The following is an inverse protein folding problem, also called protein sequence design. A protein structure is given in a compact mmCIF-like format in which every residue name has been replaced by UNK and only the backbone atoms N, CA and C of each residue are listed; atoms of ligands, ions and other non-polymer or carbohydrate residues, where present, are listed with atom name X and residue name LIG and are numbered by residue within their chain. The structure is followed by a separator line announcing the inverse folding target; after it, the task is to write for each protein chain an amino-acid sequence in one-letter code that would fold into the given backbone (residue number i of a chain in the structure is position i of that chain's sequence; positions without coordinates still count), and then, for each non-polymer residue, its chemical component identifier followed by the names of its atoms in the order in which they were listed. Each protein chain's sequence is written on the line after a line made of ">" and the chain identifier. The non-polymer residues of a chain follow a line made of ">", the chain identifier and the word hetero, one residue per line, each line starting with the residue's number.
data_IF_457172512371
#
_entry.id   IF_457172512371
#
_cell.length_a   1.000
_cell.length_b   1.000
_cell.length_c   1.000
_cell.angle_alpha   90.00
_cell.angle_beta   90.00
_cell.angle_gamma   90.00
#
_symmetry.space_group_name_H-M   'P 1'
#
loop_
_entity.id
_entity.type
_entity.pdbx_description
1 polymer ?
#
# COMPACT_ATOMS: atom_id res chain seq x y z
N UNK A 1 43.96 -25.58 -34.52
CA UNK A 1 43.06 -24.43 -33.64
C UNK A 1 42.86 -24.69 -32.02
N UNK A 2 43.37 -26.10 -31.50
CA UNK A 2 43.78 -25.84 -30.15
C UNK A 2 44.98 -24.83 -29.47
N UNK A 3 46.30 -24.82 -30.36
CA UNK A 3 47.32 -23.78 -29.81
C UNK A 3 46.87 -22.24 -29.85
N UNK A 4 45.74 -21.77 -30.96
CA UNK A 4 44.70 -20.75 -30.84
C UNK A 4 43.94 -20.21 -29.72
N UNK A 5 42.86 -21.19 -29.04
CA UNK A 5 42.37 -21.10 -28.11
C UNK A 5 43.35 -21.58 -26.96
N UNK A 6 44.63 -21.94 -26.64
CA UNK A 6 45.31 -22.01 -25.82
C UNK A 6 45.97 -20.71 -25.57
N UNK A 7 46.74 -20.22 -26.47
CA UNK A 7 47.26 -18.36 -26.72
C UNK A 7 45.84 -17.15 -26.11
N UNK A 8 45.00 -17.75 -26.44
CA UNK A 8 43.50 -16.94 -26.41
C UNK A 8 43.08 -16.89 -24.67
N UNK A 9 43.10 -18.11 -23.91
CA UNK A 9 42.72 -18.38 -22.98
C UNK A 9 44.35 -17.31 -21.87
N UNK A 10 45.48 -17.92 -22.23
CA UNK A 10 46.31 -17.21 -21.78
C UNK A 10 46.28 -15.43 -21.31
N UNK A 11 45.62 -14.82 -22.76
CA UNK A 11 45.81 -13.53 -22.81
C UNK A 11 44.20 -13.07 -22.16
N UNK A 12 43.57 -13.94 -22.06
CA UNK A 12 42.44 -13.49 -21.35
C UNK A 12 42.64 -13.92 -20.30
N UNK A 13 43.19 -15.03 -19.54
CA UNK A 13 43.70 -15.07 -17.96
C UNK A 13 44.76 -13.70 -17.75
N UNK A 14 45.59 -13.00 -18.21
CA UNK A 14 46.77 -11.97 -18.11
C UNK A 14 45.43 -10.65 -18.18
N UNK A 15 44.31 -10.48 -19.12
CA UNK A 15 43.88 -9.32 -19.17
C UNK A 15 43.07 -9.12 -17.79
N UNK A 16 42.35 -10.22 -17.40
CA UNK A 16 41.64 -10.51 -16.05
C UNK A 16 42.75 -10.32 -14.73
N UNK A 17 44.23 -11.23 -14.75
CA UNK A 17 44.70 -10.37 -13.58
C UNK A 17 45.54 -8.65 -13.85
N UNK A 18 45.54 -8.33 -14.78
CA UNK A 18 45.73 -7.09 -15.30
C UNK A 18 44.66 -6.10 -14.49
N UNK A 19 43.74 -6.50 -15.04
CA UNK A 19 42.39 -5.42 -14.24
C UNK A 19 42.54 -5.79 -12.34
N UNK A 20 42.64 -7.11 -12.31
CA UNK A 20 42.97 -7.19 -10.61
C UNK A 20 43.78 -6.29 -10.20
N UNK A 21 44.83 -6.03 -10.99
CA UNK A 21 45.66 -5.37 -9.96
C UNK A 21 45.64 -3.98 -10.57
N UNK A 22 44.90 -3.35 -11.37
CA UNK A 22 44.72 -2.03 -11.55
C UNK A 22 43.39 -1.42 -10.72
N UNK A 23 42.47 -2.93 -10.70
CA UNK A 23 41.10 -2.35 -9.99
C UNK A 23 41.94 -2.45 -8.42
N UNK A 24 42.74 -3.38 -8.00
CA UNK A 24 43.54 -3.76 -6.65
C UNK A 24 44.11 -2.28 -6.24
N UNK A 25 44.78 -1.57 -7.07
CA UNK A 25 45.76 -0.47 -6.94
C UNK A 25 45.62 0.81 -6.98
N UNK A 26 44.41 0.88 -7.77
CA UNK A 26 43.93 2.58 -8.32
C UNK A 26 42.54 2.37 -8.12
N UNK A 27 41.03 1.76 -7.81
CA UNK A 27 39.87 2.05 -8.07
C UNK A 27 39.31 1.46 -6.53
N UNK A 28 39.99 0.47 -6.03
CA UNK A 28 40.04 0.02 -4.78
C UNK A 28 39.55 0.92 -3.81
N UNK A 29 40.10 2.21 -3.72
CA UNK A 29 39.73 3.47 -2.60
C UNK A 29 39.28 4.37 -2.96
N UNK A 30 38.93 4.30 -4.25
CA UNK A 30 37.60 5.35 -4.01
C UNK A 30 36.19 4.14 -4.55
N UNK A 31 36.37 2.94 -5.15
CA UNK A 31 34.89 1.88 -5.04
C UNK A 31 34.97 1.49 -3.09
N UNK A 32 35.80 1.55 -2.72
CA UNK A 32 35.21 1.15 -1.15
C UNK A 32 34.75 2.85 -0.68
N UNK A 33 35.34 3.71 -0.95
CA UNK A 33 34.02 5.27 -0.33
C UNK A 33 33.20 5.16 -0.82
N UNK A 34 33.03 5.13 -2.13
CA UNK A 34 31.77 5.41 -2.55
C UNK A 34 30.95 3.78 -3.05
N UNK A 35 31.12 3.10 -2.73
CA UNK A 35 30.98 1.25 -2.62
C UNK A 35 31.12 0.38 -1.75
N UNK A 36 32.03 0.78 -0.78
CA UNK A 36 32.38 -0.24 0.17
C UNK A 36 30.94 -0.14 1.31
N UNK A 37 31.09 -1.78 1.73
CA UNK A 37 30.22 -2.20 2.86
C UNK A 37 30.26 -1.15 4.16
N UNK A 38 29.56 -0.38 4.75
CA UNK A 38 29.59 0.43 6.06
C UNK A 38 29.88 -0.01 7.28
N UNK A 39 28.93 -1.47 6.98
CA UNK A 39 28.48 -2.01 8.21
C UNK A 39 28.20 -3.44 7.90
N UNK A 40 29.33 -4.45 7.69
CA UNK A 40 28.75 -5.79 7.37
C UNK A 40 29.09 -6.50 8.54
N UNK A 41 28.51 -6.83 9.36
CA UNK A 41 27.72 -8.17 10.53
C UNK A 41 27.32 -9.41 10.12
N UNK A 42 27.89 -9.95 9.03
CA UNK A 42 27.78 -11.26 8.43
C UNK A 42 28.80 -12.31 8.80
N UNK A 43 28.13 -13.06 10.43
CA UNK A 43 29.11 -13.90 10.34
C UNK A 43 29.17 -15.14 9.57
N UNK A 44 30.59 -15.80 9.11
CA UNK A 44 30.74 -17.02 9.07
C UNK A 44 30.02 -17.83 8.06
N UNK A 45 29.82 -17.79 6.28
CA UNK A 45 29.67 -19.28 6.06
C UNK A 45 29.86 -18.85 4.66
N UNK A 46 30.04 -17.77 3.84
CA UNK A 46 30.13 -17.95 2.44
C UNK A 46 31.41 -18.60 1.72
N UNK A 47 31.70 -19.59 1.27
CA UNK A 47 32.36 -20.41 0.92
C UNK A 47 33.28 -19.64 -0.09
N UNK A 48 34.47 -19.82 -0.27
CA UNK A 48 35.84 -19.04 -1.00
C UNK A 48 35.59 -18.32 -2.40
N UNK A 49 34.92 -19.43 -2.71
CA UNK A 49 34.43 -18.83 -4.39
C UNK A 49 33.57 -17.77 -4.46
N UNK A 50 32.78 -17.34 -3.33
CA UNK A 50 31.90 -16.03 -3.38
C UNK A 50 32.68 -15.05 -2.78
N UNK A 51 33.53 -14.87 -1.60
CA UNK A 51 34.62 -14.34 -1.31
C UNK A 51 35.39 -13.77 -2.31
N UNK A 52 35.89 -14.56 -3.37
CA UNK A 52 36.81 -14.23 -4.90
C UNK A 52 35.67 -13.29 -5.62
N UNK A 53 34.51 -13.86 -5.90
CA UNK A 53 33.46 -12.91 -6.72
C UNK A 53 33.23 -11.59 -6.33
N UNK A 54 33.45 -11.36 -4.80
CA UNK A 54 33.26 -10.19 -4.31
C UNK A 54 34.32 -9.47 -4.26
N UNK A 55 35.59 -9.87 -4.87
CA UNK A 55 37.06 -9.26 -4.66
C UNK A 55 36.91 -8.95 -6.17
N UNK A 56 36.23 -8.99 -7.45
CA UNK A 56 36.40 -8.82 -8.71
C UNK A 56 35.69 -7.77 -9.58
N UNK A 57 34.51 -7.13 -8.83
CA UNK A 57 33.29 -6.15 -9.88
C UNK A 57 32.38 -7.16 -10.51
N UNK A 58 31.88 -8.04 -10.33
CA UNK A 58 31.19 -8.30 -11.05
C UNK A 58 29.41 -9.15 -9.88
N UNK A 59 29.72 -8.12 -8.74
CA UNK A 59 28.56 -7.81 -8.11
C UNK A 59 26.94 -7.94 -8.59
N UNK A 60 27.38 -6.68 -9.54
CA UNK A 60 26.44 -6.06 -10.30
C UNK A 60 26.00 -6.93 -11.41
N UNK A 61 26.98 -7.86 -12.12
CA UNK A 61 26.19 -8.74 -12.70
C UNK A 61 25.94 -9.72 -12.19
N UNK A 62 26.16 -10.12 -11.18
CA UNK A 62 25.59 -11.63 -10.38
C UNK A 62 24.08 -10.84 -9.54
N UNK A 63 24.01 -9.59 -9.77
CA UNK A 63 22.95 -9.19 -8.88
C UNK A 63 21.63 -8.95 -10.02
N UNK A 64 22.23 -8.52 -11.18
CA UNK A 64 21.37 -8.76 -12.58
C UNK A 64 21.01 -10.47 -12.69
N UNK A 65 21.69 -11.29 -12.98
CA UNK A 65 21.15 -12.71 -12.79
C UNK A 65 20.65 -13.48 -11.71
N UNK A 66 20.78 -12.99 -10.97
CA UNK A 66 19.84 -13.13 -9.47
C UNK A 66 18.29 -12.68 -9.61
N UNK A 67 18.13 -11.45 -9.90
CA UNK A 67 17.23 -10.71 -10.66
C UNK A 67 16.36 -10.81 -11.65
N UNK A 68 16.69 -11.51 -12.50
CA UNK A 68 16.26 -12.32 -13.48
C UNK A 68 15.67 -13.69 -13.04
N UNK A 69 16.50 -14.34 -12.14
CA UNK A 69 15.65 -15.69 -11.42
C UNK A 69 15.09 -15.11 -10.64
N UNK A 70 14.74 -14.21 -10.10
CA UNK A 70 13.84 -13.39 -8.83
C UNK A 70 12.17 -13.70 -9.59
N UNK A 71 12.59 -12.53 -11.21
CA UNK A 71 11.34 -12.76 -12.20
C UNK A 71 10.72 -13.75 -12.38
N UNK A 72 11.42 -15.36 -12.99
CA UNK A 72 11.22 -16.25 -13.20
C UNK A 72 10.24 -16.76 -11.81
N UNK A 73 10.94 -16.41 -11.17
CA UNK A 73 9.96 -17.28 -9.79
C UNK A 73 9.07 -16.62 -9.04
N UNK A 74 8.82 -15.31 -9.44
CA UNK A 74 7.61 -14.32 -9.43
C UNK A 74 6.79 -14.78 -10.34
N UNK A 75 6.89 -15.32 -11.33
CA UNK A 75 6.19 -15.80 -12.99
C UNK A 75 5.57 -17.13 -12.88
N UNK A 76 6.05 -18.16 -11.81
CA UNK A 76 5.78 -19.27 -11.42
C UNK A 76 5.14 -19.23 -10.24
N UNK A 77 4.82 -18.31 -9.24
CA UNK A 77 4.04 -17.94 -8.05
C UNK A 77 4.64 -18.47 -7.06
N UNK A 78 6.23 -18.76 -6.91
CA UNK A 78 7.24 -18.74 -5.93
C UNK A 78 7.92 -17.97 -4.95
N UNK A 79 6.40 -17.47 -4.58
CA UNK A 79 6.98 -15.82 -3.89
C UNK A 79 8.03 -16.10 -2.50
N UNK A 80 8.43 -17.47 -1.81
CA UNK A 80 9.52 -17.51 -1.31
C UNK A 80 10.85 -17.43 -1.60
N UNK A 81 10.98 -18.25 -2.93
CA UNK A 81 11.90 -17.86 -3.01
C UNK A 81 12.52 -16.54 -3.91
N UNK A 82 11.41 -15.58 -3.93
CA UNK A 82 11.42 -14.13 -4.36
C UNK A 82 12.51 -13.29 -3.45
N UNK A 83 11.99 -13.49 -2.45
CA UNK A 83 12.23 -12.28 -1.04
C UNK A 83 13.77 -12.43 -0.74
N UNK A 84 14.66 -13.69 -0.92
CA UNK A 84 16.15 -13.98 -0.20
C UNK A 84 17.14 -13.62 -1.81
N UNK A 85 16.45 -13.56 -2.96
CA UNK A 85 16.83 -13.11 -3.95
C UNK A 85 16.76 -11.93 -4.26
N UNK A 86 15.68 -10.65 -4.00
CA UNK A 86 15.76 -9.19 -3.62
C UNK A 86 16.75 -8.82 -2.97
N UNK A 87 16.70 -9.85 -1.73
CA UNK A 87 17.68 -9.23 -0.50
C UNK A 87 19.02 -9.49 -1.40
N UNK A 88 19.29 -10.50 -1.56
CA UNK A 88 20.93 -10.73 -2.14
C UNK A 88 21.11 -9.57 -3.26
N UNK A 89 20.51 -9.34 -4.19
CA UNK A 89 20.36 -8.01 -5.21
C UNK A 89 20.88 -6.73 -4.32
N UNK A 90 19.83 -6.65 -3.21
CA UNK A 90 19.91 -5.35 -3.26
C UNK A 90 21.55 -5.34 -2.01
N UNK A 91 21.80 -5.92 -1.58
CA UNK A 91 23.13 -6.23 -0.88
C UNK A 91 24.37 -6.45 -2.25
N UNK A 92 24.25 -6.72 -3.34
CA UNK A 92 25.22 -7.01 -4.34
C UNK A 92 25.22 -5.73 -4.75
N UNK A 93 24.03 -5.00 -5.51
CA UNK A 93 23.96 -3.78 -5.72
C UNK A 93 22.98 -2.95 -5.04
N UNK A 94 23.62 -2.07 -4.48
CA UNK A 94 22.65 -1.27 -3.61
C UNK A 94 22.22 0.09 -4.62
N UNK A 95 22.95 0.02 -5.36
CA UNK A 95 22.20 1.40 -6.34
C UNK A 95 21.59 1.06 -7.69
N UNK A 96 20.70 -0.46 -7.17
CA UNK A 96 19.49 -1.24 -8.51
C UNK A 96 18.31 -0.35 -7.79
N UNK A 97 17.77 0.73 -8.49
CA UNK A 97 16.37 1.26 -8.19
C UNK A 97 15.21 0.34 -8.00
N UNK A 98 14.87 -0.61 -9.57
CA UNK A 98 14.04 -1.35 -9.53
C UNK A 98 14.27 -2.34 -8.58
N UNK A 99 15.28 -3.49 -8.04
CA UNK A 99 15.08 -4.37 -7.10
C UNK A 99 14.53 -3.18 -5.82
N UNK A 100 14.80 -2.64 -5.48
CA UNK A 100 14.60 -1.74 -4.23
C UNK A 100 13.05 -1.72 -4.44
N UNK A 101 12.91 -0.79 -5.46
CA UNK A 101 11.33 -0.61 -5.71
C UNK A 101 10.28 -1.73 -5.93
N UNK A 102 10.68 -2.46 -7.07
CA UNK A 102 9.87 -4.26 -7.46
C UNK A 102 10.27 -4.40 -5.86
N UNK A 103 11.14 -4.73 -5.28
CA UNK A 103 11.13 -5.78 -4.00
C UNK A 103 9.97 -4.87 -2.72
N UNK A 104 10.28 -3.80 -2.76
CA UNK A 104 9.35 -3.09 -1.81
C UNK A 104 7.98 -3.74 -2.04
N UNK A 105 7.25 -3.31 -3.79
CA UNK A 105 6.31 -3.42 -4.22
C UNK A 105 5.57 -4.86 -3.78
N UNK A 106 6.50 -5.71 -3.81
CA UNK A 106 5.67 -7.05 -4.05
C UNK A 106 5.53 -7.67 -2.19
N UNK A 107 6.61 -7.34 -1.46
CA UNK A 107 6.29 -7.74 0.08
C UNK A 107 4.90 -6.55 0.58
N UNK A 108 4.80 -5.17 -0.16
CA UNK A 108 2.98 -4.98 0.39
C UNK A 108 2.61 -5.10 -0.52
N UNK A 109 2.39 -5.72 -1.68
CA UNK A 109 1.28 -6.29 -2.74
C UNK A 109 0.94 -7.40 -3.06
N UNK A 110 2.18 -8.00 -3.28
CA UNK A 110 2.12 -9.52 -3.85
C UNK A 110 2.00 -10.42 -2.76
N UNK A 111 2.29 -10.66 -1.78
CA UNK A 111 2.74 -11.44 -0.64
C UNK A 111 0.74 -11.90 -0.48
N UNK A 112 -0.08 -12.49 -0.72
CA UNK A 112 -1.40 -12.73 -0.79
C UNK A 112 -2.10 -13.82 0.09
N UNK A 113 -3.30 -13.83 0.29
CA UNK A 113 -3.73 -14.97 0.56
C UNK A 113 -4.78 -15.75 -0.59
N UNK A 114 -5.39 -16.86 -0.11
CA UNK A 114 -5.69 -17.22 -1.80
C UNK A 114 -7.51 -16.42 -2.13
N UNK A 115 -7.70 -15.28 -1.24
CA UNK A 115 -8.82 -14.31 -1.70
C UNK A 115 -7.89 -13.13 -2.30
N UNK A 116 -6.53 -12.95 -2.51
CA UNK A 116 -5.96 -11.92 -2.76
C UNK A 116 -5.80 -10.78 -2.09
N UNK A 117 -5.94 -10.98 -0.53
CA UNK A 117 -5.72 -10.11 0.63
C UNK A 117 -4.04 -9.99 0.82
N UNK A 118 -3.48 -9.11 0.76
CA UNK A 118 -2.08 -8.98 1.03
C UNK A 118 -1.76 -8.98 2.44
N UNK A 119 -0.83 -9.65 2.74
CA UNK A 119 -0.17 -9.73 4.16
C UNK A 119 0.67 -8.43 4.11
N UNK A 120 -0.35 -7.75 5.26
CA UNK A 120 -0.21 -6.69 6.04
C UNK A 120 1.27 -6.60 7.08
N UNK A 121 1.73 -7.55 7.07
CA UNK A 121 2.99 -7.90 8.40
C UNK A 121 4.01 -7.47 7.41
N UNK A 122 3.76 -7.82 6.26
CA UNK A 122 5.16 -7.53 5.30
C UNK A 122 5.66 -6.21 5.05
N UNK A 123 4.65 -5.09 5.49
CA UNK A 123 4.32 -3.58 5.07
C UNK A 123 5.87 -3.01 5.84
N UNK A 124 5.44 -2.96 7.01
CA UNK A 124 6.96 -2.42 7.73
C UNK A 124 8.35 -3.06 6.93
N UNK A 125 8.75 -3.85 6.63
CA UNK A 125 9.85 -4.59 6.14
C UNK A 125 9.74 -3.34 4.61
N UNK A 126 9.03 -3.61 3.76
CA UNK A 126 8.74 -2.87 2.59
C UNK A 126 8.84 -1.29 2.70
N UNK A 127 8.91 -0.82 3.39
CA UNK A 127 9.02 0.36 3.94
C UNK A 127 10.32 0.49 4.40
N UNK A 128 11.02 -0.23 5.51
CA UNK A 128 12.48 -0.58 5.48
C UNK A 128 13.08 -0.55 4.33
N UNK A 129 12.67 -1.57 3.67
CA UNK A 129 13.45 -1.65 2.02
C UNK A 129 13.38 -0.21 1.28
N UNK A 130 12.33 0.52 1.22
CA UNK A 130 12.06 1.76 0.47
C UNK A 130 13.17 2.84 1.02
N UNK A 131 13.05 2.92 2.37
CA UNK A 131 14.17 3.90 3.08
C UNK A 131 15.40 3.41 3.20
N UNK A 132 16.27 2.06 2.86
CA UNK A 132 17.28 1.99 2.69
C UNK A 132 17.77 2.06 0.88
N UNK A 133 17.11 2.04 0.34
CA UNK A 133 17.00 2.34 -0.88
C UNK A 133 16.99 3.63 -1.02
N UNK A 134 16.52 4.66 -0.78
CA UNK A 134 16.38 5.90 -1.15
C UNK A 134 17.57 6.67 -0.09
N UNK A 135 18.22 5.80 0.96
CA UNK A 135 19.66 6.06 1.61
C UNK A 135 20.92 6.02 0.14
N UNK A 136 20.66 4.94 -0.16
CA UNK A 136 21.38 4.48 -1.11
C UNK A 136 21.84 5.42 -2.42
N UNK A 137 19.92 5.76 -2.76
CA UNK A 137 19.92 6.34 -4.21
C UNK A 137 19.55 7.58 -4.01
N UNK A 138 20.15 8.81 -3.44
CA UNK A 138 19.91 10.01 -2.80
C UNK A 138 19.19 11.05 -4.13
N UNK A 139 19.93 10.65 -5.10
CA UNK A 139 20.08 11.71 -5.93
C UNK A 139 18.53 11.64 -6.86
N UNK A 140 18.21 10.43 -7.30
CA UNK A 140 17.08 10.13 -7.80
C UNK A 140 16.01 10.29 -7.37
N UNK A 141 15.10 10.42 -7.56
CA UNK A 141 13.17 10.95 -6.83
C UNK A 141 12.64 9.51 -6.49
N UNK A 142 13.26 8.12 -7.75
CA UNK A 142 12.34 7.52 -8.01
C UNK A 142 11.89 6.67 -6.23
N UNK A 143 12.89 6.40 -5.79
CA UNK A 143 12.80 5.91 -4.40
C UNK A 143 12.06 6.26 -3.21
N UNK A 144 12.14 8.23 -3.19
CA UNK A 144 11.34 8.29 -1.89
C UNK A 144 9.93 8.64 -2.88
N UNK A 145 9.50 8.41 -3.82
CA UNK A 145 8.21 8.38 -4.35
C UNK A 145 7.92 6.93 -4.16
N UNK A 146 8.36 6.12 -4.63
CA UNK A 146 7.65 4.59 -4.76
C UNK A 146 7.91 4.71 -2.79
N UNK A 147 8.48 5.14 -2.08
CA UNK A 147 8.13 4.90 -0.84
C UNK A 147 6.90 5.25 -0.32
N UNK A 148 6.76 6.74 -0.84
CA UNK A 148 5.16 7.27 -0.18
C UNK A 148 4.84 6.94 -1.17
N UNK A 149 4.66 6.39 -1.82
CA UNK A 149 3.66 5.30 -2.61
C UNK A 149 2.98 4.56 -2.16
N UNK A 150 3.60 3.97 -0.94
CA UNK A 150 3.61 2.68 -0.09
C UNK A 150 2.19 3.20 1.39
N UNK A 151 2.67 4.61 1.36
CA UNK A 151 2.00 5.27 2.34
C UNK A 151 0.68 5.61 1.73
N UNK A 152 0.85 6.31 0.59
CA UNK A 152 -0.51 6.99 0.02
C UNK A 152 -1.33 5.90 -0.35
N UNK A 153 -1.11 5.06 -0.81
CA UNK A 153 -1.83 3.93 -1.41
C UNK A 153 -2.00 2.82 -1.17
N UNK A 154 -1.02 2.03 -0.33
CA UNK A 154 -1.22 0.76 0.25
C UNK A 154 -1.56 0.54 1.46
N UNK A 155 -1.26 1.55 2.54
CA UNK A 155 -1.02 1.76 3.82
C UNK A 155 -2.80 2.80 3.82
N UNK A 156 -2.60 3.83 2.79
CA UNK A 156 -3.98 4.51 2.90
C UNK A 156 -4.52 4.98 4.43
N UNK A 157 -3.51 5.68 4.71
CA UNK A 157 -3.59 5.97 6.02
C UNK A 157 -2.23 6.97 6.45
N UNK A 158 -2.06 7.73 7.81
CA UNK A 158 -0.85 8.13 7.81
C UNK A 158 -0.26 8.89 7.00
N UNK A 159 -1.51 10.22 6.12
CA UNK A 159 -0.92 10.77 5.26
C UNK A 159 0.54 11.82 4.88
N UNK A 160 0.59 12.49 6.93
CA UNK A 160 1.55 13.09 6.67
C UNK A 160 3.03 12.50 6.03
N UNK A 161 3.01 10.97 6.24
CA UNK A 161 4.50 10.43 5.74
C UNK A 161 4.25 10.11 4.32
N UNK A 162 3.13 9.91 3.71
CA UNK A 162 3.13 10.28 2.14
C UNK A 162 3.30 11.65 1.39
N UNK A 163 2.82 12.75 2.27
CA UNK A 163 3.33 13.78 2.09
C UNK A 163 4.86 14.28 2.52
N UNK A 164 5.36 13.97 3.38
CA UNK A 164 6.89 13.77 3.44
C UNK A 164 7.97 13.42 2.74
N UNK A 165 6.97 12.23 2.54
CA UNK A 165 7.71 11.10 0.81
C UNK A 165 8.17 11.87 -0.19
N UNK A 166 6.85 12.35 -0.62
CA UNK A 166 6.37 12.97 -1.72
C UNK A 166 7.24 14.75 -1.81
N UNK A 167 7.29 15.28 -0.58
CA UNK A 167 8.03 16.59 -0.68
C UNK A 167 9.79 16.18 -1.18
N UNK A 168 9.87 14.74 -0.30
CA UNK A 168 10.91 14.79 -0.65
C UNK A 168 12.02 14.89 -2.16
N UNK A 169 10.80 13.33 -2.50
CA UNK A 169 10.67 13.06 -4.23
C UNK A 169 10.75 14.71 -4.78
N UNK A 170 10.18 15.28 -4.92
CA UNK A 170 10.19 16.80 -5.46
C UNK A 170 11.40 17.65 -5.08
N UNK A 171 12.05 17.40 -4.12
CA UNK A 171 13.33 18.19 -4.15
C UNK A 171 14.59 17.89 -5.27
N UNK A 172 14.36 16.43 -5.79
CA UNK A 172 15.15 15.91 -6.79
C UNK A 172 15.45 15.97 -8.64
N UNK A 173 16.45 16.60 -9.04
CA UNK A 173 16.39 17.36 -10.20
C UNK A 173 15.35 16.48 -11.34
N UNK A 174 15.60 14.85 -11.13
CA UNK A 174 15.20 14.12 -11.96
C UNK A 174 13.83 13.65 -11.93
N UNK A 175 13.02 14.25 -10.57
CA UNK A 175 11.60 14.24 -10.58
C UNK A 175 10.74 14.68 -11.61
N UNK A 176 9.76 13.28 -12.23
CA UNK A 176 8.92 13.27 -13.39
C UNK A 176 7.91 14.80 -13.46
N UNK A 177 7.67 15.24 -14.65
CA UNK A 177 6.75 16.36 -14.05
C UNK A 177 5.21 15.73 -14.03
N UNK A 178 4.64 14.21 -14.40
CA UNK A 178 3.38 13.64 -14.07
C UNK A 178 3.36 13.31 -12.68
N UNK A 179 4.60 13.18 -12.29
CA UNK A 179 4.34 12.45 -10.94
C UNK A 179 4.07 13.55 -9.83
N UNK A 180 4.98 14.95 -10.12
CA UNK A 180 4.45 16.07 -8.93
C UNK A 180 3.15 16.60 -8.66
N UNK A 181 2.31 16.08 -9.69
CA UNK A 181 0.54 16.22 -9.22
C UNK A 181 0.24 15.54 -7.95
N UNK A 182 0.88 14.58 -8.07
CA UNK A 182 0.42 13.68 -6.73
C UNK A 182 0.82 13.82 -5.33
N UNK A 183 1.46 14.93 -5.48
CA UNK A 183 1.71 15.51 -4.07
C UNK A 183 0.57 16.33 -3.16
N UNK A 184 -0.52 17.26 -4.34
CA UNK A 184 -1.56 17.95 -4.15
C UNK A 184 -2.83 16.80 -3.36
N UNK A 185 -2.85 15.56 -4.08
CA UNK A 185 -3.96 15.01 -3.57
C UNK A 185 -3.53 14.17 -2.48
N UNK A 186 -2.10 13.96 -1.69
CA UNK A 186 -1.57 13.62 -0.71
C UNK A 186 -1.95 14.52 0.69
N UNK A 187 -2.13 15.75 0.78
CA UNK A 187 -1.92 16.93 0.87
C UNK A 187 -3.35 17.37 1.40
N UNK A 188 -4.55 16.74 0.82
CA UNK A 188 -6.01 17.10 0.39
C UNK A 188 -6.26 15.67 1.67
N UNK A 189 -5.34 14.45 1.28
CA UNK A 189 -5.91 13.59 2.43
C UNK A 189 -4.77 13.85 4.06
N UNK A 190 -3.85 14.16 3.68
CA UNK A 190 -3.48 14.89 5.22
C UNK A 190 -4.02 15.68 5.74
N UNK A 191 -5.65 16.17 4.96
CA UNK A 191 -5.78 17.65 6.11
C UNK A 191 -5.38 19.06 5.09
N UNK A 192 -3.94 18.95 4.54
CA UNK A 192 -3.76 20.59 4.10
C UNK A 192 -4.08 21.03 3.08
N UNK A 193 -5.61 21.07 2.98
CA UNK A 193 -6.23 21.22 1.50
C UNK A 193 -5.65 22.89 0.56
N UNK A 194 -5.55 23.68 1.58
CA UNK A 194 -4.58 25.38 1.29
C UNK A 194 -3.26 24.66 0.72
N UNK A 195 -2.64 24.24 1.73
CA UNK A 195 -0.98 23.69 1.01
C UNK A 195 -1.25 23.08 -0.68
N UNK A 196 -2.35 21.76 -0.82
CA UNK A 196 -2.79 21.38 -2.10
C UNK A 196 -2.75 22.28 -2.77
N UNK A 197 -3.69 22.83 -2.58
CA UNK A 197 -3.87 24.49 -3.55
C UNK A 197 -2.85 25.45 -4.03
N UNK A 198 -2.01 25.67 -2.88
CA UNK A 198 -0.97 26.05 -3.30
C UNK A 198 0.31 25.41 -4.04
N UNK A 199 0.68 24.12 -3.96
CA UNK A 199 1.25 23.32 -4.45
C UNK A 199 1.15 22.99 -6.27
N UNK A 200 0.05 23.21 -6.55
CA UNK A 200 -1.14 23.41 -7.95
C UNK A 200 -0.65 24.14 -8.55
N UNK A 201 -0.53 25.52 -8.25
CA UNK A 201 -0.63 26.90 -8.52
C UNK A 201 1.56 27.31 -8.83
N UNK A 202 1.83 26.29 -8.18
CA UNK A 202 3.63 26.15 -8.18
C UNK A 202 3.84 25.34 -9.34
N UNK A 203 2.85 24.57 -9.90
CA UNK A 203 3.44 23.49 -10.34
C UNK A 203 3.02 24.21 -12.38
N UNK A 204 1.58 24.91 -12.21
CA UNK A 204 0.61 25.51 -12.59
C UNK A 204 1.78 26.70 -13.30
N UNK A 205 2.45 27.05 -12.42
CA UNK A 205 3.56 28.00 -13.08
C UNK A 205 4.71 27.20 -13.76
N UNK A 206 5.63 26.39 -13.39
CA UNK A 206 6.43 25.40 -14.14
C UNK A 206 5.61 24.92 -15.45
N UNK A 207 4.44 24.50 -15.13
CA UNK A 207 3.47 24.05 -16.26
C UNK A 207 4.13 25.44 -17.50
N UNK A 208 3.44 26.08 -17.08
CA UNK A 208 3.11 27.46 -18.24
C UNK A 208 4.35 27.96 -18.63
N UNK A 209 5.53 28.06 -17.88
CA UNK A 209 7.26 27.82 -18.38
C UNK A 209 7.57 27.19 -19.75
N UNK A 210 7.43 25.82 -19.27
CA UNK A 210 7.36 24.83 -20.53
C UNK A 210 6.82 24.92 -21.64
N UNK A 211 5.43 25.24 -21.71
CA UNK A 211 4.36 25.55 -22.52
C UNK A 211 5.43 26.52 -23.38
N UNK A 212 5.91 27.69 -22.84
CA UNK A 212 6.57 28.69 -23.57
C UNK A 212 7.49 28.18 -23.91
N UNK A 213 9.21 27.86 -23.51
CA UNK A 213 9.67 26.83 -23.62
C UNK A 213 9.82 25.94 -24.95
N UNK A 214 8.95 25.24 -25.42
CA UNK A 214 8.53 24.09 -26.27
C UNK A 214 8.41 24.23 -27.12
N UNK A 215 7.44 25.33 -27.44
CA UNK A 215 6.37 25.98 -28.40
C UNK A 215 6.01 25.03 -29.03
N UNK A 216 4.48 24.43 -28.93
CA UNK A 216 3.75 23.74 -30.16
C UNK A 216 4.06 22.37 -29.49
N UNK A 217 4.28 21.93 -28.12
CA UNK A 217 4.87 20.64 -27.67
C UNK A 217 3.00 19.95 -26.63
N UNK A 218 2.46 19.10 -27.60
CA UNK A 218 0.81 19.13 -27.41
C UNK A 218 1.16 18.26 -25.80
N UNK A 219 2.67 17.53 -25.39
CA UNK A 219 2.78 16.91 -23.73
C UNK A 219 2.64 17.78 -22.68
N UNK A 220 3.22 18.99 -23.46
CA UNK A 220 3.52 20.22 -22.14
C UNK A 220 1.80 20.90 -21.82
N UNK A 221 1.48 21.16 -22.98
CA UNK A 221 0.37 22.07 -23.22
C UNK A 221 -0.82 20.84 -21.95
N UNK A 222 -1.09 19.32 -22.84
CA UNK A 222 -2.08 18.55 -21.92
C UNK A 222 -1.86 18.74 -20.35
N UNK A 223 -0.39 18.65 -19.98
CA UNK A 223 0.33 18.72 -18.68
C UNK A 223 -0.56 20.08 -18.00
N UNK A 224 -0.43 21.07 -18.55
CA UNK A 224 -0.74 21.94 -18.22
C UNK A 224 -2.26 22.34 -17.85
N UNK A 225 -2.87 21.93 -18.78
CA UNK A 225 -4.59 22.34 -19.04
C UNK A 225 -5.32 20.67 -17.72
N UNK A 226 -4.37 19.81 -17.54
CA UNK A 226 -4.58 19.04 -16.64
C UNK A 226 -4.77 19.66 -15.21
N UNK A 227 -3.43 20.31 -14.73
CA UNK A 227 -3.33 20.85 -13.83
C UNK A 227 -4.13 22.41 -13.53
N UNK A 228 -4.64 23.26 -14.45
CA UNK A 228 -5.66 23.80 -14.55
C UNK A 228 -6.86 23.22 -14.28
N UNK A 229 -7.34 22.34 -14.64
CA UNK A 229 -8.57 21.67 -14.59
C UNK A 229 -8.83 21.00 -12.66
N UNK A 230 -7.24 20.38 -12.72
CA UNK A 230 -7.08 20.29 -10.47
C UNK A 230 -7.52 21.12 -9.82
N UNK A 231 -7.00 22.40 -10.33
CA UNK A 231 -7.37 23.75 -9.67
C UNK A 231 -8.45 24.21 -9.94
N UNK A 232 -9.11 24.10 -11.06
CA UNK A 232 -10.46 24.39 -10.67
C UNK A 232 -11.84 23.87 -10.46
N UNK A 233 -11.56 22.46 -9.60
CA UNK A 233 -12.30 21.08 -9.68
C UNK A 233 -11.99 21.80 -7.80
N UNK A 234 -10.80 21.49 -7.85
CA UNK A 234 -9.85 21.94 -6.28
C UNK A 234 -11.33 23.13 -5.92
N UNK A 235 -10.88 24.16 -6.15
CA UNK A 235 -11.83 25.67 -5.68
C UNK A 235 -13.29 25.40 -5.61
N UNK A 236 -13.78 24.79 -6.82
CA UNK A 236 -15.52 24.11 -6.45
C UNK A 236 -15.33 23.45 -5.21
N UNK A 237 -14.65 22.56 -5.42
CA UNK A 237 -15.00 21.70 -4.31
C UNK A 237 -15.18 22.40 -2.82
N UNK A 238 -13.66 23.08 -2.52
CA UNK A 238 -13.65 24.11 -1.24
C UNK A 238 -14.69 25.55 -1.17
N UNK A 239 -15.27 25.69 -2.10
CA UNK A 239 -16.32 26.20 -1.91
C UNK A 239 -17.66 25.21 -1.44
N UNK A 240 -17.88 24.34 -2.20
CA UNK A 240 -19.36 23.73 -2.30
C UNK A 240 -19.01 22.94 -1.39
N UNK A 241 -18.29 22.26 -0.70
CA UNK A 241 -18.20 21.69 0.57
C UNK A 241 -18.06 22.73 2.07
N UNK A 242 -18.31 24.04 2.05
CA UNK A 242 -17.80 25.16 2.67
C UNK A 242 -16.74 25.42 3.48
N UNK A 243 -15.51 24.80 3.16
CA UNK A 243 -14.04 24.53 3.20
C UNK A 243 -13.85 26.12 3.64
N UNK A 244 -13.84 26.91 2.25
CA UNK A 244 -13.52 28.38 2.48
C UNK A 244 -14.63 29.35 3.92
N UNK A 245 -15.41 29.21 4.05
CA UNK A 245 -16.47 29.43 5.19
C UNK A 245 -16.27 29.06 6.46
N UNK A 246 -15.63 27.91 6.83
CA UNK A 246 -15.12 27.60 7.88
C UNK A 246 -13.94 27.75 8.11
N UNK A 247 -12.89 28.23 7.41
CA UNK A 247 -11.33 28.71 7.54
C UNK A 247 -11.68 30.54 7.79
N UNK A 248 -12.63 31.13 7.57
CA UNK A 248 -13.02 32.31 7.77
C UNK A 248 -13.28 32.73 9.54
N UNK A 249 -14.20 31.47 9.68
CA UNK A 249 -14.72 31.39 11.10
C UNK A 249 -15.23 32.48 11.65
N UNK A 250 -15.92 32.98 11.01
CA UNK A 250 -17.10 34.06 10.79
C UNK A 250 -18.68 33.72 11.00
N UNK A 251 -18.83 32.55 10.99
CA UNK A 251 -20.53 31.65 11.04
C UNK A 251 -21.11 31.85 9.95
N UNK A 252 -20.47 32.15 8.77
CA UNK A 252 -20.59 31.96 7.37
C UNK A 252 -21.24 30.41 6.95
N UNK A 253 -20.48 29.25 7.44
CA UNK A 253 -20.41 28.24 7.44
C UNK A 253 -22.05 27.24 7.97
N UNK A 254 -22.58 28.19 9.02
CA UNK A 254 -23.69 28.20 9.83
C UNK A 254 -25.00 28.87 8.84
N UNK A 255 -24.61 29.42 8.19
CA UNK A 255 -25.57 29.96 7.13
C UNK A 255 -25.81 29.88 5.85
N UNK A 256 -24.38 29.23 5.26
CA UNK A 256 -24.81 28.64 4.12
C UNK A 256 -25.41 27.28 3.74
N UNK A 257 -25.69 27.02 2.40
CA UNK A 257 -26.34 25.66 1.94
C UNK A 257 -24.86 24.55 1.45
N UNK A 258 -24.44 24.41 2.25
CA UNK A 258 -23.48 23.27 1.90
C UNK A 258 -23.22 21.84 1.47
N UNK A 259 -22.70 21.75 0.55
CA UNK A 259 -23.17 20.23 0.45
C UNK A 259 -23.16 18.92 1.72
N UNK A 260 -21.63 19.28 2.58
CA UNK A 260 -21.74 18.88 3.88
C UNK A 260 -22.89 19.36 4.74
N UNK A 261 -23.67 19.93 4.74
CA UNK A 261 -24.57 20.50 5.45
C UNK A 261 -26.07 20.01 5.30
N UNK A 262 -27.23 19.94 5.92
CA UNK A 262 -26.60 19.11 7.42
C UNK A 262 -25.65 17.64 7.33
N UNK A 263 -24.54 17.48 8.16
CA UNK A 263 -24.27 16.38 8.29
C UNK A 263 -25.03 14.85 8.26
N UNK A 264 -24.76 14.07 6.85
CA UNK A 264 -25.32 12.84 6.98
C UNK A 264 -24.94 11.49 7.89
N UNK A 265 -25.91 11.35 8.68
CA UNK A 265 -26.41 9.70 9.36
C UNK A 265 -25.96 9.10 8.70
N UNK A 266 -24.62 8.49 8.76
CA UNK A 266 -24.30 7.07 7.81
C UNK A 266 -24.81 5.81 8.53
N UNK A 267 -25.69 5.74 9.86
CA UNK A 267 -25.84 4.77 10.69
C UNK A 267 -25.24 3.48 10.27
N UNK A 268 -23.99 3.14 10.23
CA UNK A 268 -22.94 2.02 10.47
C UNK A 268 -23.50 1.59 11.85
N UNK A 269 -24.28 -0.23 11.11
CA UNK A 269 -23.58 -1.35 12.08
C UNK A 269 -23.36 -2.65 11.78
N UNK A 270 -22.99 -3.68 12.34
CA UNK A 270 -22.81 -4.55 11.91
C UNK A 270 -22.76 -5.71 12.82
N UNK A 271 -22.64 -6.73 12.42
CA UNK A 271 -22.71 -8.31 12.84
C UNK A 271 -21.04 -9.36 12.18
N UNK A 272 -21.10 -9.92 12.97
CA UNK A 272 -19.40 -11.07 12.83
C UNK A 272 -20.78 -12.06 13.63
N UNK A 273 -20.55 -13.26 12.44
CA UNK A 273 -20.82 -14.68 12.31
C UNK A 273 -19.58 -16.03 12.27
N UNK A 274 -19.01 -15.92 12.87
CA UNK A 274 -17.88 -17.49 12.69
C UNK A 274 -18.78 -18.44 11.94
N UNK A 275 -18.91 -19.19 11.00
CA UNK A 275 -19.36 -20.00 9.66
C UNK A 275 -18.65 -21.02 10.18
N UNK A 276 -17.78 -21.07 9.94
CA UNK A 276 -16.79 -21.97 10.05
C UNK A 276 -15.31 -21.74 11.29
N UNK A 277 -14.14 -22.67 11.78
CA UNK A 277 -13.35 -22.31 12.07
C UNK A 277 -12.61 -21.59 10.86
N UNK A 278 -11.58 -20.01 11.50
CA UNK A 278 -11.19 -18.97 10.69
C UNK A 278 -12.44 -18.49 9.73
N UNK A 279 -13.58 -18.77 9.46
CA UNK A 279 -14.00 -17.82 8.48
C UNK A 279 -15.18 -17.46 8.74
N UNK A 280 -15.10 -16.09 8.60
CA UNK A 280 -16.49 -15.03 9.35
C UNK A 280 -17.19 -14.46 8.63
N UNK A 281 -18.13 -14.06 8.75
CA UNK A 281 -19.31 -13.70 7.93
C UNK A 281 -19.42 -12.29 8.21
N UNK A 282 -19.44 -10.95 7.41
CA UNK A 282 -19.41 -9.72 8.35
C UNK A 282 -20.54 -9.27 7.49
N UNK A 283 -21.63 -8.77 8.08
CA UNK A 283 -22.98 -8.14 7.55
C UNK A 283 -23.20 -7.17 8.08
N UNK A 284 -23.73 -6.11 7.51
CA UNK A 284 -24.49 -4.68 8.35
C UNK A 284 -25.01 -4.02 6.62
N UNK A 285 -25.03 -2.32 7.51
CA UNK A 285 -25.56 -1.70 6.98
C UNK A 285 -25.05 -0.26 7.18
N UNK A 286 -24.75 0.70 5.84
CA UNK A 286 -24.40 1.99 5.79
C UNK A 286 -25.38 3.10 5.02
N UNK A 287 -26.28 3.64 5.66
CA UNK A 287 -27.16 4.29 4.75
C UNK A 287 -26.56 5.39 3.72
N UNK A 288 -25.57 5.57 3.19
CA UNK A 288 -25.16 6.04 1.83
C UNK A 288 -25.33 5.13 0.55
N UNK A 289 -26.39 6.06 -0.29
CA UNK A 289 -26.98 5.49 -1.19
C UNK A 289 -25.84 5.29 -2.34
N UNK A 290 -24.45 6.50 -3.15
CA UNK A 290 -23.39 6.03 -4.14
C UNK A 290 -22.99 4.87 -3.15
N UNK A 291 -22.68 3.87 -4.81
CA UNK A 291 -21.82 2.78 -5.22
C UNK A 291 -20.11 3.71 -4.50
N UNK A 292 -19.37 2.60 -4.02
CA UNK A 292 -17.96 2.76 -3.97
C UNK A 292 -17.77 3.19 -2.81
N UNK A 293 -18.80 3.05 -1.50
CA UNK A 293 -18.22 3.15 0.25
C UNK A 293 -16.99 1.89 0.18
N UNK A 294 -16.14 2.28 0.66
CA UNK A 294 -15.53 0.35 1.56
C UNK A 294 -15.28 1.47 3.06
N UNK A 295 -16.01 0.16 3.58
CA UNK A 295 -15.54 0.33 5.65
C UNK A 295 -14.35 -0.60 5.39
N UNK A 296 -13.04 -0.52 6.02
CA UNK A 296 -12.16 -1.18 6.50
C UNK A 296 -12.63 -1.68 7.30
N UNK A 297 -12.24 -3.23 7.49
CA UNK A 297 -12.31 -4.37 8.68
C UNK A 297 -10.49 -4.75 8.74
N UNK A 298 -10.29 -4.59 9.82
CA UNK A 298 -9.61 -5.37 10.28
C UNK A 298 -9.54 -6.77 11.34
N UNK A 299 -8.76 -7.61 11.35
CA UNK A 299 -8.94 -8.79 12.31
C UNK A 299 -7.76 -9.07 12.78
N UNK A 300 -7.32 -8.81 14.19
CA UNK A 300 -5.42 -9.16 14.91
C UNK A 300 -5.93 -9.24 15.92
N UNK A 301 -4.92 -9.92 16.19
CA UNK A 301 -4.59 -10.15 17.82
C UNK A 301 -4.74 -8.90 18.67
N UNK A 302 -6.00 -8.95 20.06
CA UNK A 302 -5.70 -8.45 20.75
C UNK A 302 -4.51 -7.32 20.83
N UNK A 303 -3.61 -7.96 21.52
CA UNK A 303 -2.12 -7.71 22.07
C UNK A 303 -0.91 -7.76 20.78
N UNK A 304 -1.42 -7.36 20.13
CA UNK A 304 -0.69 -7.28 18.64
C UNK A 304 0.69 -6.28 18.90
N UNK A 305 1.62 -6.13 18.95
CA UNK A 305 3.04 -5.33 19.56
C UNK A 305 3.00 -4.01 18.91
N UNK A 306 2.57 -3.72 17.85
CA UNK A 306 2.99 -2.62 17.26
C UNK A 306 1.24 -1.95 16.59
N UNK A 307 0.04 -2.91 17.36
CA UNK A 307 -1.13 -2.83 16.72
C UNK A 307 -1.61 -0.68 17.66
N UNK A 308 -2.58 -0.24 16.03
CA UNK A 308 -3.16 0.33 17.14
C UNK A 308 -4.59 0.59 16.70
N UNK A 309 -5.60 1.50 16.75
CA UNK A 309 -6.72 1.81 16.34
C UNK A 309 -6.98 1.75 14.88
N UNK A 310 -7.27 0.77 14.27
CA UNK A 310 -7.92 0.60 13.17
C UNK A 310 -6.37 0.77 12.28
N UNK A 311 -5.40 -0.10 12.96
CA UNK A 311 -4.13 0.08 11.59
C UNK A 311 -2.58 -0.54 12.60
N UNK A 312 -1.93 -0.44 12.37
CA UNK A 312 -0.57 -0.63 13.28
C UNK A 312 0.88 0.57 13.19
N UNK A 313 1.41 0.48 13.73
CA UNK A 313 2.35 1.46 13.65
C UNK A 313 2.86 0.72 12.12
N UNK A 314 3.12 1.24 10.98
CA UNK A 314 3.54 0.72 9.69
C UNK A 314 4.66 0.93 9.80
N UNK A 315 5.89 1.96 10.55
CA UNK A 315 7.39 2.28 10.25
C UNK A 315 8.21 1.52 11.66
N UNK A 316 7.69 0.59 11.85
CA UNK A 316 8.49 -0.08 13.29
C UNK A 316 9.97 -0.65 13.11
N UNK A 317 9.89 -1.26 11.67
CA UNK A 317 10.94 -2.11 11.13
C UNK A 317 12.18 -1.16 10.76
N UNK A 318 13.32 -1.08 11.87
CA UNK A 318 14.45 -0.32 11.02
C UNK A 318 15.33 -1.53 10.28
N UNK A 319 14.89 -1.89 9.54
CA UNK A 319 15.56 -3.28 8.98
C UNK A 319 14.76 -4.43 8.12
N UNK A 320 15.17 -4.34 6.58
CA UNK A 320 14.65 -5.38 6.28
C UNK A 320 14.43 -6.71 6.62
N UNK A 321 13.69 -7.42 6.81
CA UNK A 321 13.52 -8.76 7.48
C UNK A 321 12.36 -9.18 6.33
N UNK A 322 12.69 -10.44 6.10
CA UNK A 322 11.98 -11.34 4.78
C UNK A 322 11.07 -12.01 5.32
N UNK A 323 10.87 -11.85 6.46
CA UNK A 323 9.68 -12.88 7.30
C UNK A 323 8.92 -12.27 8.12
N UNK A 324 7.60 -12.23 8.19
CA UNK A 324 6.64 -11.67 9.28
C UNK A 324 6.69 -12.50 10.41
N UNK A 325 6.06 -11.90 11.30
CA UNK A 325 5.94 -12.63 12.62
C UNK A 325 5.06 -14.00 12.62
N UNK A 326 5.19 -15.11 13.03
CA UNK A 326 4.34 -15.96 12.29
C UNK A 326 3.84 -16.68 13.43
N UNK A 327 3.54 -15.92 14.40
CA UNK A 327 2.11 -16.05 15.43
C UNK A 327 1.53 -14.87 15.63
N UNK A 328 1.91 -13.74 14.74
CA UNK A 328 0.71 -12.68 14.76
C UNK A 328 -0.40 -13.20 13.56
N UNK A 329 -1.86 -12.89 13.93
CA UNK A 329 -2.54 -12.82 12.84
C UNK A 329 -3.08 -11.15 12.87
N UNK A 330 -2.82 -11.05 11.34
CA UNK A 330 -3.34 -9.46 11.05
C UNK A 330 -4.22 -9.82 9.10
N UNK A 331 -5.24 -9.87 9.61
CA UNK A 331 -6.27 -9.79 8.46
C UNK A 331 -6.36 -8.29 8.29
N UNK A 332 -6.99 -7.32 7.16
CA UNK A 332 -7.15 -6.05 6.76
C UNK A 332 -7.81 -7.09 5.47
N UNK A 333 -9.07 -6.42 5.15
CA UNK A 333 -10.37 -5.92 3.87
C UNK A 333 -10.58 -4.92 3.61
N UNK A 334 -11.21 -5.09 2.58
CA UNK A 334 -12.38 -3.99 2.15
C UNK A 334 -13.61 -3.87 2.28
N UNK A 335 -14.99 -3.60 3.36
CA UNK A 335 -16.00 -4.30 2.75
C UNK A 335 -16.64 -3.08 1.75
N UNK A 336 -17.05 -4.02 1.12
CA UNK A 336 -17.87 -2.92 -0.51
C UNK A 336 -19.69 -2.52 0.15
N UNK A 337 -19.78 -1.46 -0.22
CA UNK A 337 -21.60 -0.91 0.31
C UNK A 337 -21.83 -1.43 -1.19
N UNK A 338 -22.99 -1.95 -1.09
CA UNK A 338 -23.89 -1.74 -2.29
C UNK A 338 -25.54 -1.22 -1.73
N UNK A 339 -25.93 -0.57 -2.01
CA UNK A 339 -27.57 -0.22 -1.67
C UNK A 339 -27.63 0.09 -0.49
N UNK A 340 -26.57 0.29 0.43
CA UNK A 340 -26.68 0.88 1.77
C UNK A 340 -26.45 -0.50 2.62
N UNK A 341 -25.65 -1.45 1.85
CA UNK A 341 -26.09 -2.62 2.78
C UNK A 341 -24.37 -3.08 2.12
N UNK A 342 -23.62 -4.21 3.21
CA UNK A 342 -22.60 -5.17 3.34
C UNK A 342 -22.63 -6.32 3.85
N UNK A 343 -22.30 -7.69 2.71
CA UNK A 343 -22.13 -8.58 3.05
C UNK A 343 -21.13 -9.62 2.76
N UNK A 344 -19.74 -9.86 3.38
CA UNK A 344 -18.75 -10.10 2.54
C UNK A 344 -18.30 -11.27 3.67
N UNK A 345 -17.84 -12.68 2.80
CA UNK A 345 -17.64 -13.59 3.82
C UNK A 345 -15.94 -13.66 4.01
N UNK A 346 -15.60 -13.60 4.40
CA UNK A 346 -13.65 -13.97 4.65
C UNK A 346 -13.54 -15.20 5.13
N UNK A 347 -13.08 -15.54 3.97
CA UNK A 347 -12.32 -17.52 4.35
C UNK A 347 -10.87 -17.13 4.66
N UNK A 348 -10.47 -17.22 6.35
CA UNK A 348 -8.63 -16.82 6.44
C UNK A 348 -8.06 -18.98 6.89
N UNK A 349 -9.00 -20.19 6.10
CA UNK A 349 -9.34 -21.04 7.34
C UNK A 349 -7.89 -21.61 6.00
N UNK A 350 -7.80 -21.37 4.29
CA UNK A 350 -6.93 -21.56 3.93
C UNK A 350 -5.05 -21.41 3.60
N UNK A 351 -5.00 -20.31 4.58
CA UNK A 351 -3.76 -19.86 4.81
C UNK A 351 -3.72 -19.53 6.06
N UNK A 352 -3.33 -20.85 6.81
CA UNK A 352 -2.79 -21.04 8.30
C UNK A 352 -1.74 -20.52 8.57
N UNK A 353 -0.61 -20.26 7.71
CA UNK A 353 0.78 -19.75 8.10
C UNK A 353 0.34 -18.48 8.19
N UNK A 354 -0.55 -17.49 7.46
CA UNK A 354 -0.94 -16.35 7.19
C UNK A 354 -1.83 -15.79 8.14
N UNK A 355 -2.39 -16.88 8.57
CA UNK A 355 -4.09 -16.33 9.88
C UNK A 355 -3.55 -17.36 10.75
N UNK A 356 -2.22 -17.44 11.88
CA UNK A 356 -1.88 -18.78 13.10
C UNK A 356 -3.47 -19.19 14.00
N UNK A 357 -3.70 -17.64 14.06
CA UNK A 357 -4.77 -17.81 15.67
C UNK A 357 -4.55 -18.17 16.74
N UNK A 358 -3.25 -18.23 17.25
CA UNK A 358 -2.35 -18.39 18.50
C UNK A 358 -2.73 -17.75 20.16
N UNK A 359 -2.64 -16.50 19.38
CA UNK A 359 -2.84 -15.62 20.80
C UNK A 359 -4.90 -15.57 20.79
N UNK A 360 -5.23 -15.42 22.51
CA UNK A 360 -6.16 -15.75 23.14
C UNK A 360 -7.57 -14.95 22.65
N UNK A 361 -7.36 -13.92 22.53
CA UNK A 361 -8.21 -12.94 22.25
C UNK A 361 -8.31 -11.85 20.93
N UNK A 362 -8.76 -11.57 20.08
CA UNK A 362 -9.14 -10.74 18.90
C UNK A 362 -9.86 -9.89 18.86
N UNK A 363 -9.36 -8.80 17.90
CA UNK A 363 -10.10 -7.50 17.82
C UNK A 363 -10.60 -8.02 16.65
N UNK A 364 -12.02 -7.05 16.43
CA UNK A 364 -12.38 -6.63 14.84
C UNK A 364 -12.82 -5.34 14.47
N UNK A 365 -11.31 -4.52 14.20
CA UNK A 365 -12.00 -3.17 13.78
C UNK A 365 -12.40 -2.87 12.66
N UNK A 366 -13.50 -1.81 12.47
CA UNK A 366 -14.17 -1.14 11.80
C UNK A 366 -13.85 -0.11 11.90
N UNK A 367 -13.36 1.01 10.72
CA UNK A 367 -12.96 2.20 10.17
C UNK A 367 -13.80 2.57 8.96
N UNK A 368 -13.97 3.83 8.82
CA UNK A 368 -14.18 4.57 7.57
C UNK A 368 -13.50 6.31 7.64
N UNK A 369 -12.66 5.91 6.78
CA UNK A 369 -11.94 7.32 6.64
C UNK A 369 -12.73 8.21 5.71
N UNK A 370 -13.15 9.20 5.97
CA UNK A 370 -13.40 9.87 4.69
C UNK A 370 -12.35 10.87 3.95
N UNK A 371 -11.18 10.83 4.58
CA UNK A 371 -10.11 11.24 3.46
C UNK A 371 -9.67 10.43 2.57
N UNK A 372 -10.47 9.21 2.57
CA UNK A 372 -9.72 8.09 1.81
C UNK A 372 -10.29 8.11 0.62
N UNK A 373 -11.71 8.69 0.79
CA UNK A 373 -13.03 7.82 0.33
C UNK A 373 -12.86 8.48 -1.22
N UNK A 374 -14.14 7.95 -2.27
CA UNK A 374 -14.24 8.46 -3.69
C UNK A 374 -14.41 10.14 -3.69
N UNK A 375 -13.66 10.82 -4.84
CA UNK A 375 -14.74 12.53 -4.66
C UNK A 375 -16.04 12.84 -4.83
N UNK A 376 -16.88 11.79 -5.12
CA UNK A 376 -18.04 11.85 -5.24
C UNK A 376 -18.63 11.24 -3.45
N UNK A 377 -17.94 10.76 -2.64
CA UNK A 377 -18.94 10.48 -1.17
C UNK A 377 -18.02 11.63 -0.38
N UNK A 378 -16.46 12.07 -0.81
CA UNK A 378 -16.47 13.63 0.00
C UNK A 378 -17.02 14.13 -0.35
N UNK A 379 -17.67 14.95 -2.00
CA UNK A 379 -18.40 15.94 -2.10
C UNK A 379 -19.72 16.07 -1.11
N UNK A 380 -20.57 14.59 -0.17
CA UNK A 380 -21.35 14.92 0.86
C UNK A 380 -20.64 14.99 2.10
N UNK A 381 -19.37 14.35 2.61
CA UNK A 381 -18.95 14.01 3.64
C UNK A 381 -17.64 15.44 4.07
N UNK A 382 -17.18 16.01 2.52
CA UNK A 382 -16.04 17.09 3.31
C UNK A 382 -14.99 16.65 2.90
N UNK A 383 -14.06 17.46 3.20
CA UNK A 383 -12.61 17.31 3.41
C UNK A 383 -12.50 16.28 4.60
N UNK A 384 -12.55 16.47 5.70
CA UNK A 384 -12.36 16.18 7.14
C UNK A 384 -13.64 15.31 7.79
N UNK A 385 -14.38 14.97 6.97
CA UNK A 385 -15.79 14.39 7.40
C UNK A 385 -16.60 14.83 7.75
N UNK A 386 -16.70 16.79 7.61
CA UNK A 386 -17.51 17.67 8.29
C UNK A 386 -19.03 17.09 8.12
N UNK A 387 -19.54 16.47 7.06
CA UNK A 387 -20.86 16.12 6.41
C UNK A 387 -20.93 14.55 6.64
N UNK A 388 -20.16 14.00 7.15
CA UNK A 388 -20.52 12.67 8.02
C UNK A 388 -20.95 12.96 9.43
N UNK A 389 -21.63 11.87 9.94
CA UNK A 389 -22.14 11.97 10.64
C UNK A 389 -22.16 10.41 11.45
N UNK A 390 -22.69 9.16 12.62
CA UNK A 390 -22.85 8.62 12.82
C UNK A 390 -23.63 8.81 14.48
N UNK A 391 -24.77 8.25 14.83
CA UNK A 391 -25.11 8.14 16.03
C UNK A 391 -24.20 7.56 16.97
N UNK A 392 -23.61 6.54 17.15
CA UNK A 392 -23.07 5.70 17.48
C UNK A 392 -21.68 5.90 17.36
N UNK A 393 -21.08 5.36 16.89
CA UNK A 393 -19.70 5.52 16.26
C UNK A 393 -18.93 6.37 15.56
N UNK A 394 -19.42 7.49 15.78
CA UNK A 394 -18.55 9.03 15.16
C UNK A 394 -17.49 8.75 16.48
N UNK A 395 -15.98 8.73 15.61
CA UNK A 395 -15.07 9.27 16.83
C UNK A 395 -14.06 10.36 15.66
N UNK A 396 -13.85 11.23 16.56
CA UNK A 396 -12.68 12.02 16.45
C UNK A 396 -11.13 11.94 17.15
N UNK A 397 -11.55 11.39 17.98
CA UNK A 397 -10.17 10.91 19.00
C UNK A 397 -9.26 9.75 18.25
N UNK A 398 -9.61 8.77 17.12
CA UNK A 398 -8.73 7.68 16.49
C UNK A 398 -7.90 8.81 15.63
N UNK A 399 -8.35 9.46 14.99
CA UNK A 399 -7.14 10.45 13.98
C UNK A 399 -8.17 11.90 14.16
N UNK A 400 -7.00 12.23 15.15
CA UNK A 400 -7.34 13.88 15.42
C UNK A 400 -7.66 14.92 14.03
N UNK A 401 -8.47 16.13 14.18
CA UNK A 401 -8.42 16.92 13.04
C UNK A 401 -9.35 16.25 11.96
N UNK A 402 -9.76 14.93 12.33
CA UNK A 402 -10.78 14.19 11.11
C UNK A 402 -12.04 13.39 11.90
N UNK A 403 -13.38 13.40 11.40
CA UNK A 403 -14.03 12.56 11.69
C UNK A 403 -14.32 11.05 11.06
N UNK A 404 -13.84 10.13 11.79
CA UNK A 404 -14.05 8.45 11.70
C UNK A 404 -15.27 8.44 12.27
N UNK A 405 -15.37 6.99 11.52
CA UNK A 405 -16.76 6.17 11.95
C UNK A 405 -15.64 5.40 12.48
N UNK A 406 -15.63 4.48 13.89
CA UNK A 406 -14.89 3.83 14.13
C UNK A 406 -15.71 2.77 15.39
N UNK A 407 -15.80 1.25 14.96
CA UNK A 407 -16.08 0.31 15.63
C UNK A 407 -15.41 -0.65 16.06
N UNK A 408 -15.47 -1.29 17.45
CA UNK A 408 -14.84 -2.01 18.13
C UNK A 408 -15.57 -3.72 18.34
N UNK A 409 -15.28 -5.13 17.68
CA UNK A 409 -15.60 -5.95 18.61
C UNK A 409 -14.70 -7.34 18.67
N UNK A 410 -15.03 -7.88 19.60
CA UNK A 410 -14.02 -8.84 20.43
C UNK A 410 -14.55 -10.18 20.16
N UNK A 411 -13.77 -11.29 19.78
CA UNK A 411 -13.81 -12.96 19.82
C UNK A 411 -12.48 -13.40 20.75
N UNK A 412 -13.24 -14.45 21.26
CA UNK A 412 -12.13 -15.18 21.85
C UNK A 412 -11.55 -16.64 20.31
N UNK A 413 -10.05 -16.86 20.99
CA UNK A 413 -9.65 -18.16 19.68
C UNK A 413 -11.00 -19.04 19.96
N UNK A 414 -11.19 -19.51 20.90
CA UNK A 414 -12.10 -20.96 20.92
C UNK A 414 -13.73 -20.35 20.12
N UNK A 415 -14.09 -19.27 20.22
CA UNK A 415 -14.89 -18.10 19.13
C UNK A 415 -14.78 -18.95 17.45
N UNK A 416 -13.53 -18.15 17.41
CA UNK A 416 -12.85 -17.91 16.06
C UNK A 416 -12.67 -19.47 15.45
N UNK A 417 -11.96 -20.44 16.13
CA UNK A 417 -11.80 -21.52 16.15
C UNK A 417 -12.42 -22.71 15.73
N UNK A 418 -13.77 -22.49 16.68
CA UNK A 418 -15.34 -22.91 16.84
C UNK A 418 -14.76 -24.23 18.05
N UNK A 419 -13.88 -23.95 19.12
CA UNK A 419 -13.58 -25.01 19.88
C UNK A 419 -14.30 -25.31 21.12
N UNK A 420 -13.85 -25.89 21.91
CA UNK A 420 -14.56 -27.01 23.50
C UNK A 420 -16.34 -26.19 23.26
N UNK A 421 -17.10 -25.29 23.92
CA UNK A 421 -18.42 -25.35 23.79
C UNK A 421 -19.05 -24.62 22.29
N UNK A 422 -17.96 -23.75 21.68
CA UNK A 422 -18.14 -23.35 19.97
C UNK A 422 -18.22 -23.92 19.18
N UNK A 423 -18.30 -25.68 19.76
CA UNK A 423 -17.81 -26.53 18.63
C UNK A 423 -19.56 -27.04 18.17
N UNK A 424 -20.54 -26.66 18.72
CA UNK A 424 -21.74 -26.82 18.26
C UNK A 424 -22.54 -25.68 18.18
N UNK A 425 -21.82 -24.79 18.84
CA UNK A 425 -22.45 -23.51 18.57
C UNK A 425 -21.93 -22.34 17.38
N UNK A 426 -22.66 -21.70 17.33
CA UNK A 426 -22.40 -20.31 15.98
C UNK A 426 -21.87 -19.03 16.76
N UNK A 427 -20.90 -18.49 17.05
CA UNK A 427 -20.15 -17.49 17.90
C UNK A 427 -20.67 -15.94 16.99
N UNK A 428 -21.72 -15.41 17.33
CA UNK A 428 -22.07 -13.98 16.84
C UNK A 428 -21.90 -13.10 17.62
N UNK A 429 -21.26 -11.57 16.79
CA UNK A 429 -20.90 -10.49 17.73
C UNK A 429 -21.06 -9.35 17.12
N UNK A 430 -21.80 -8.45 17.62
CA UNK A 430 -22.78 -7.17 16.57
C UNK A 430 -22.93 -6.20 17.59
N UNK A 431 -22.72 -5.14 16.59
CA UNK A 431 -22.85 -4.08 16.95
C UNK A 431 -24.09 -3.18 17.94
N UNK A 432 -23.69 -2.48 19.20
CA UNK A 432 -24.93 -2.02 20.26
C UNK A 432 -26.32 -1.74 19.42
N UNK A 433 -26.57 -1.26 18.52
CA UNK A 433 -27.41 -0.94 17.53
C UNK A 433 -27.56 -1.78 16.14
N UNK A 434 -27.04 -2.55 16.07
CA UNK A 434 -27.30 -3.70 15.02
C UNK A 434 -29.26 -4.48 15.16
N UNK A 435 -29.52 -4.15 13.91
CA UNK A 435 -31.19 -5.02 13.98
C UNK A 435 -31.17 -5.51 12.91
N UNK A 436 -31.36 -7.15 13.04
CA UNK A 436 -31.66 -8.42 12.28
C UNK A 436 -32.82 -8.03 11.04
N UNK A 437 -32.57 -8.61 9.67
CA UNK A 437 -33.10 -8.65 9.31
C UNK A 437 -34.28 -9.47 9.13
N UNK A 438 -35.28 -9.55 9.20
CA UNK A 438 -36.72 -10.12 9.58
C UNK A 438 -36.42 -11.29 8.05
N UNK A 439 -36.23 -11.28 6.78
CA UNK A 439 -36.39 -11.97 5.80
C UNK A 439 -35.21 -12.60 5.25
N UNK A 440 -34.78 -13.80 5.77
CA UNK A 440 -33.67 -14.35 4.97
C UNK A 440 -33.46 -14.19 3.08
N UNK A 441 -34.39 -14.21 2.81
CA UNK A 441 -34.33 -14.13 1.13
C UNK A 441 -33.78 -13.15 0.43
N UNK A 442 -32.98 -12.21 0.80
CA UNK A 442 -32.70 -11.15 0.04
C UNK A 442 -31.51 -10.94 0.36
N UNK A 443 -30.02 -12.29 1.28
CA UNK A 443 -29.19 -11.87 1.24
C UNK A 443 -28.12 -12.89 0.34
N UNK A 444 -28.86 -14.00 0.25
CA UNK A 444 -28.15 -14.91 -0.61
C UNK A 444 -28.19 -14.71 -2.66
N UNK A 445 -28.43 -13.94 -2.52
CA UNK A 445 -28.42 -13.10 -4.18
C UNK A 445 -27.62 -11.93 -4.28
N UNK A 446 -27.51 -11.68 -3.17
CA UNK A 446 -26.33 -10.11 -2.77
C UNK A 446 -24.84 -10.74 -2.36
N UNK A 447 -24.26 -11.92 -2.54
CA UNK A 447 -23.12 -12.02 -2.54
C UNK A 447 -22.30 -11.75 -3.67
N UNK A 448 -21.52 -9.94 -2.90
CA UNK A 448 -20.78 -9.29 -3.81
C UNK A 448 -19.33 -10.26 -4.22
N UNK A 449 -19.34 -10.75 -5.26
CA UNK A 449 -18.08 -11.73 -6.15
C UNK A 449 -17.42 -10.01 -5.95
N UNK A 450 -16.12 -9.67 -5.41
CA UNK A 450 -14.92 -8.64 -5.61
C UNK A 450 -13.88 -9.35 -6.85
N UNK A 451 -14.20 -8.91 -7.84
CA UNK A 451 -13.66 -9.46 -9.43
C UNK A 451 -11.97 -9.40 -8.81
N UNK A 452 -11.74 -10.37 -8.35
CA UNK A 452 -10.17 -10.91 -8.48
C UNK A 452 -9.46 -10.67 -10.32
N UNK A 453 -8.51 -10.19 -9.93
CA UNK A 453 -7.96 -10.08 -11.30
C UNK A 453 -7.47 -11.31 -12.60
N UNK A 454 -7.82 -12.16 -11.23
CA UNK A 454 -8.42 -13.07 -12.81
C UNK A 454 -9.60 -12.98 -12.89
N UNK A 455 -9.57 -13.45 -14.54
CA UNK A 455 -10.86 -13.53 -15.33
C UNK A 455 -11.21 -14.61 -15.08
N UNK A 456 -12.23 -15.29 -14.53
CA UNK A 456 -12.64 -16.46 -14.23
C UNK A 456 -12.58 -17.00 -16.04
N UNK A 457 -12.05 -18.32 -16.36
CA UNK A 457 -11.51 -18.44 -17.74
C UNK A 457 -12.86 -17.91 -18.93
N UNK A 458 -13.09 -17.45 -19.55
CA UNK A 458 -13.42 -17.19 -20.76
C UNK A 458 -13.78 -18.68 -21.15
N UNK A 459 -15.66 -19.39 -21.27
CA UNK A 459 -15.87 -20.45 -21.54
C UNK A 459 -15.43 -20.00 -23.19
N UNK A 460 -15.08 -21.34 -24.07
CA UNK A 460 -14.15 -21.19 -25.78
C UNK A 460 -15.58 -20.54 -26.38
N UNK A 461 -15.47 -20.30 -27.59
CA UNK A 461 -16.72 -19.80 -28.21
C UNK A 461 -17.27 -21.61 -28.65
N UNK A 462 -18.49 -21.56 -28.82
CA UNK A 462 -18.79 -22.87 -29.26
C UNK A 462 -18.29 -23.55 -30.67
N UNK A 463 -17.51 -24.14 -30.94
CA UNK A 463 -17.22 -24.53 -32.46
C UNK A 463 -18.01 -24.91 -33.44
N UNK A 464 -18.22 -23.72 -34.12
CA UNK A 464 -18.92 -23.69 -35.54
C UNK A 464 -19.07 -25.06 -36.04
N UNK A 465 -20.14 -25.59 -36.35
CA UNK A 465 -20.39 -26.48 -37.14
C UNK A 465 -20.66 -26.39 -38.48
N UNK A 466 -19.78 -26.16 -39.12
CA UNK A 466 -20.76 -26.26 -40.89
C UNK A 466 -22.13 -26.26 -41.66
N UNK A 467 -22.43 -25.63 -42.20
CA UNK A 467 -23.05 -25.76 -43.35
C UNK A 467 -23.16 -24.44 -44.09
#
# INVERSE_FOLDING_TARGET
>A
MAKRRGTLLIIALLALVAQGVVHSAYLRDRWLADYGPKNFGVREELSPQYALIQLLGFREFISDILWVRADSFFESGNYDAVLPLIRLSTWLDPHNIDVFATGMWHLGYNFTDEEQRSDRRYIPYALALGKEGAEHNPTTYEMFFETGWMWYHKIDDDYENAVSWFKAANERPDMLQARRNLLSPALQRDGKVLEALDWYYDILERAEQRVKDTQGDYSATSMRNTIENNIDTLIVRMVQRGYLARQRNDGSYDLGAYDTRPPFDVGFSARVTVEEPRVIRVEGTWNVLPVGTRIRIILRDEDFEHGKEAGMNWDYAESVQLEPPADATFMQDQLYVRNRKFNNRLDMSKDPIMYPFKADEYVIDFMYNPRSAPPHIQDKFGFDGEGMHDENFLNTKVRPGQRVMFARLKLTRDQLLRRGEWALKTPVVETSNYVPVKTTRAIEGDILVVPGLRSEGATPPPSGGSQ
#
